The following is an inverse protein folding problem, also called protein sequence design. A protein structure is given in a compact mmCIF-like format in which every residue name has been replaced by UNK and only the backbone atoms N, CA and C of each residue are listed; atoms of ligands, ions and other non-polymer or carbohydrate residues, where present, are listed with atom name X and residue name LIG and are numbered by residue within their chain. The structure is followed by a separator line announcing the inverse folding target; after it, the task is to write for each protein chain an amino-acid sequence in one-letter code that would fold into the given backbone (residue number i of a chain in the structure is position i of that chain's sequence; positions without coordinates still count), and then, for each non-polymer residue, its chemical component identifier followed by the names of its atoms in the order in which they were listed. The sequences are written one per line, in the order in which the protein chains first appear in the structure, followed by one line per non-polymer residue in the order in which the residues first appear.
data_IF_395668213783
#
_entry.id   IF_395668213783
#
_cell.length_a   1.000
_cell.length_b   1.000
_cell.length_c   1.000
_cell.angle_alpha   90.00
_cell.angle_beta   90.00
_cell.angle_gamma   90.00
#
_symmetry.space_group_name_H-M   'P 1'
#
loop_
_entity.id
_entity.type
_entity.pdbx_description
1 polymer ?
#
# COMPACT_ATOMS: atom_id res chain seq x y z
N UNK A 1 -18.18 3.94 -120.45
CA UNK A 1 -19.47 3.77 -119.25
C UNK A 1 -19.29 3.25 -118.06
N UNK A 2 -19.29 3.30 -117.22
CA UNK A 2 -18.83 2.54 -116.31
C UNK A 2 -20.58 2.26 -115.72
N UNK A 3 -20.50 1.12 -114.92
CA UNK A 3 -21.83 0.70 -114.16
C UNK A 3 -21.38 -0.10 -113.18
N UNK A 4 -21.74 0.60 -111.13
CA UNK A 4 -21.57 -0.24 -110.43
C UNK A 4 -21.27 -1.45 -109.91
N UNK A 5 -21.06 -2.02 -109.26
CA UNK A 5 -21.08 -2.61 -108.49
C UNK A 5 -20.53 -2.52 -107.08
N UNK A 6 -20.91 -1.35 -106.42
CA UNK A 6 -20.32 -0.64 -104.73
C UNK A 6 -21.64 -1.10 -104.18
N UNK A 7 -21.66 -2.87 -103.65
CA UNK A 7 -22.36 -3.23 -102.40
C UNK A 7 -21.65 -4.24 -101.72
N UNK A 8 -20.51 -3.73 -101.05
CA UNK A 8 -20.27 -4.96 -99.86
C UNK A 8 -18.94 -3.93 -98.80
N UNK A 9 -19.72 -2.74 -98.63
CA UNK A 9 -19.10 -1.81 -97.57
C UNK A 9 -19.99 -0.90 -96.29
N UNK A 10 -21.10 -1.64 -96.56
CA UNK A 10 -22.15 -0.82 -95.81
C UNK A 10 -22.37 -1.82 -94.23
N UNK A 11 -21.83 -2.47 -94.07
CA UNK A 11 -21.68 -3.41 -92.80
C UNK A 11 -20.57 -4.10 -91.83
N UNK A 12 -19.47 -2.98 -91.68
CA UNK A 12 -18.42 -3.14 -91.16
C UNK A 12 -17.70 -2.05 -91.12
N UNK A 13 -18.64 -1.11 -90.02
CA UNK A 13 -17.86 0.29 -89.43
C UNK A 13 -18.68 0.52 -88.08
N UNK A 14 -18.40 -0.43 -87.13
CA UNK A 14 -18.75 -0.06 -85.93
C UNK A 14 -17.25 -0.94 -85.39
N UNK A 15 -16.58 0.22 -84.31
CA UNK A 15 -15.27 0.49 -83.71
C UNK A 15 -15.72 -0.13 -82.48
N UNK A 16 -14.86 -1.43 -82.46
CA UNK A 16 -15.45 -2.14 -81.20
C UNK A 16 -15.35 -1.47 -79.58
N UNK A 17 -16.41 -1.69 -79.18
CA UNK A 17 -16.65 -1.45 -77.78
C UNK A 17 -15.51 -0.92 -76.97
N UNK A 18 -15.07 0.40 -76.23
CA UNK A 18 -13.92 0.57 -75.92
C UNK A 18 -14.30 0.45 -74.24
N UNK A 19 -13.89 -0.98 -73.74
CA UNK A 19 -14.06 -1.30 -72.50
C UNK A 19 -13.05 -0.82 -71.45
N UNK A 20 -12.95 0.31 -70.86
CA UNK A 20 -12.27 1.44 -69.73
C UNK A 20 -12.52 0.05 -68.58
N UNK A 21 -11.27 -0.27 -68.49
CA UNK A 21 -10.66 -1.62 -67.39
C UNK A 21 -10.92 -0.48 -66.29
N UNK A 22 -11.51 -0.90 -64.76
CA UNK A 22 -12.01 0.01 -63.83
C UNK A 22 -10.74 -0.39 -62.81
N UNK A 23 -10.46 0.59 -62.67
CA UNK A 23 -9.13 0.98 -61.64
C UNK A 23 -9.08 -0.15 -60.36
N UNK A 24 -8.54 -1.24 -60.80
CA UNK A 24 -7.93 -2.25 -59.49
C UNK A 24 -7.32 -1.26 -58.39
N UNK A 25 -7.94 -1.35 -57.05
CA UNK A 25 -7.02 -0.37 -56.36
C UNK A 25 -5.43 -1.40 -56.00
N UNK A 26 -4.70 -0.60 -55.54
CA UNK A 26 -3.33 -1.24 -55.42
C UNK A 26 -3.23 -2.54 -54.57
N UNK A 27 -2.89 -3.14 -55.30
CA UNK A 27 -2.92 -4.69 -53.89
C UNK A 27 -1.72 -4.21 -53.29
N UNK A 28 -1.74 -3.79 -51.71
CA UNK A 28 -1.28 -3.51 -50.82
C UNK A 28 -0.38 -5.01 -50.47
N UNK A 29 0.93 -5.28 -50.55
CA UNK A 29 1.43 -6.27 -50.59
C UNK A 29 0.82 -6.87 -49.24
N UNK A 30 0.75 -8.66 -49.32
CA UNK A 30 -0.23 -8.96 -48.30
C UNK A 30 1.08 -9.10 -46.84
N UNK A 31 2.19 -9.05 -47.30
CA UNK A 31 3.46 -9.23 -46.30
C UNK A 31 3.66 -7.82 -45.58
N UNK A 32 3.25 -6.34 -45.82
CA UNK A 32 2.75 -5.29 -44.97
C UNK A 32 1.72 -5.05 -43.97
N UNK A 33 0.41 -5.92 -45.21
CA UNK A 33 -0.66 -5.81 -44.43
C UNK A 33 -0.64 -6.80 -43.25
N UNK A 34 0.30 -8.34 -43.33
CA UNK A 34 0.78 -9.11 -41.93
C UNK A 34 1.48 -8.67 -40.75
N UNK A 35 2.66 -7.51 -41.67
CA UNK A 35 3.78 -7.38 -40.66
C UNK A 35 2.99 -6.18 -40.15
N UNK A 36 2.14 -5.25 -40.57
CA UNK A 36 1.36 -3.90 -39.37
C UNK A 36 0.40 -4.87 -38.65
N UNK A 37 -0.12 -6.00 -39.06
CA UNK A 37 -1.53 -6.89 -38.11
C UNK A 37 -0.41 -6.99 -36.77
N UNK A 38 0.96 -7.44 -37.23
CA UNK A 38 1.82 -8.26 -36.02
C UNK A 38 2.04 -7.18 -35.15
N UNK A 39 2.32 -5.82 -35.94
CA UNK A 39 2.79 -4.67 -35.58
C UNK A 39 2.31 -4.23 -33.94
N UNK A 40 0.84 -4.10 -34.76
CA UNK A 40 -0.36 -3.86 -33.91
C UNK A 40 -0.93 -4.54 -32.40
N UNK A 41 -0.94 -5.72 -33.12
CA UNK A 41 -0.82 -7.18 -31.93
C UNK A 41 0.49 -6.99 -30.87
N UNK A 42 1.40 -6.89 -31.10
CA UNK A 42 2.37 -6.22 -30.27
C UNK A 42 2.45 -5.46 -29.39
N UNK A 43 2.22 -4.15 -30.17
CA UNK A 43 1.75 -3.23 -29.15
C UNK A 43 0.54 -3.21 -28.31
N UNK A 44 -0.53 -3.69 -29.02
CA UNK A 44 -1.50 -4.35 -27.82
C UNK A 44 -1.22 -4.98 -26.63
N UNK A 45 0.13 -6.62 -26.83
CA UNK A 45 0.33 -7.12 -25.86
C UNK A 45 1.31 -6.30 -24.75
N UNK A 46 1.85 -5.46 -25.33
CA UNK A 46 2.53 -4.15 -24.74
C UNK A 46 1.65 -3.38 -23.27
N UNK A 47 0.68 -2.91 -24.20
CA UNK A 47 -0.27 -1.89 -23.70
C UNK A 47 -0.74 -3.09 -22.31
N UNK A 48 -1.61 -4.19 -22.63
CA UNK A 48 -2.17 -4.95 -22.13
C UNK A 48 -0.70 -5.43 -20.83
N UNK A 49 0.29 -6.17 -21.31
CA UNK A 49 1.19 -6.11 -19.95
C UNK A 49 1.15 -4.45 -18.99
N UNK A 50 1.39 -3.42 -19.45
CA UNK A 50 1.72 -2.36 -19.07
C UNK A 50 0.62 -2.12 -17.66
N UNK A 51 -0.54 -2.16 -18.08
CA UNK A 51 -1.95 -2.40 -17.22
C UNK A 51 -1.98 -3.23 -16.82
N UNK A 52 -1.23 -4.25 -16.75
CA UNK A 52 -1.59 -5.76 -15.76
C UNK A 52 -0.39 -5.13 -14.53
N UNK A 53 0.78 -4.15 -15.25
CA UNK A 53 1.85 -3.94 -13.97
C UNK A 53 1.65 -2.64 -13.18
N UNK A 54 0.60 -1.72 -13.87
CA UNK A 54 0.20 -0.98 -13.25
C UNK A 54 -0.75 -1.06 -11.99
N UNK A 55 -1.45 -1.95 -12.50
CA UNK A 55 -2.80 -2.51 -11.69
C UNK A 55 -2.15 -3.23 -10.13
N UNK A 56 -1.16 -3.99 -10.94
CA UNK A 56 -0.26 -4.76 -9.70
C UNK A 56 -0.01 -3.71 -8.82
N UNK A 57 0.55 -2.90 -9.42
CA UNK A 57 1.41 -1.65 -8.18
C UNK A 57 0.53 -1.31 -7.30
N UNK A 58 -0.87 -0.61 -8.23
CA UNK A 58 -1.47 0.05 -7.52
C UNK A 58 -2.21 -0.84 -6.00
N UNK A 59 -2.57 -2.03 -6.64
CA UNK A 59 -3.01 -2.96 -5.72
C UNK A 59 -2.42 -3.26 -4.38
N UNK A 60 -0.99 -3.00 -4.74
CA UNK A 60 -0.08 -3.27 -3.77
C UNK A 60 0.01 -2.12 -2.70
N UNK A 61 -0.38 -1.03 -3.42
CA UNK A 61 -0.15 -0.02 -2.40
C UNK A 61 -1.22 0.08 -1.51
N UNK A 62 -2.27 -0.24 -1.83
CA UNK A 62 -3.75 -0.26 -1.09
C UNK A 62 -3.74 -1.01 0.21
N UNK A 63 -3.08 -2.08 -0.18
CA UNK A 63 -2.91 -2.99 1.13
C UNK A 63 -1.67 -3.28 1.64
N UNK A 64 -0.28 -2.54 1.37
CA UNK A 64 0.92 -2.70 1.99
C UNK A 64 0.60 -1.69 3.33
N UNK A 65 0.54 -2.43 4.44
CA UNK A 65 0.99 -1.81 6.27
C UNK A 65 1.75 -1.08 5.92
N UNK A 66 2.01 0.05 5.39
CA UNK A 66 2.97 0.63 6.10
C UNK A 66 3.03 1.30 7.39
N UNK A 67 4.16 0.28 8.01
CA UNK A 67 5.08 0.44 9.38
C UNK A 67 6.90 1.14 9.03
N UNK A 68 6.09 2.18 9.82
CA UNK A 68 7.51 3.26 9.34
C UNK A 68 8.49 3.38 10.85
N UNK A 69 9.55 2.21 10.87
CA UNK A 69 10.18 1.31 12.05
C UNK A 69 11.76 2.98 11.43
N UNK A 70 11.64 3.72 12.84
CA UNK A 70 12.96 4.84 13.19
C UNK A 70 13.89 4.05 13.73
N UNK A 71 14.99 4.93 14.11
CA UNK A 71 15.64 4.44 15.51
C UNK A 71 16.12 6.18 15.31
N UNK A 72 15.85 7.02 16.26
CA UNK A 72 15.98 8.12 17.25
C UNK A 72 17.05 8.26 17.86
N UNK A 73 18.13 8.96 17.26
CA UNK A 73 19.52 9.12 18.09
C UNK A 73 19.22 10.51 18.62
N UNK A 74 19.98 10.57 20.12
CA UNK A 74 19.43 11.75 20.79
C UNK A 74 20.51 12.75 19.91
N UNK A 75 20.17 13.80 20.45
CA UNK A 75 20.71 14.89 19.96
C UNK A 75 22.05 14.82 19.89
N UNK A 76 22.76 15.18 20.80
CA UNK A 76 24.14 15.01 20.92
C UNK A 76 25.38 13.66 20.67
N UNK A 77 24.39 12.38 19.75
CA UNK A 77 24.82 11.41 19.72
C UNK A 77 25.14 10.53 21.48
N UNK A 78 24.80 11.39 22.24
CA UNK A 78 24.83 10.69 23.78
C UNK A 78 23.66 10.36 23.97
N UNK A 79 23.40 8.96 24.14
CA UNK A 79 21.97 8.23 24.73
C UNK A 79 21.78 6.98 23.70
N UNK A 80 21.29 6.11 24.34
CA UNK A 80 20.52 4.94 23.97
C UNK A 80 19.74 5.20 23.02
N UNK A 81 20.23 4.43 21.19
CA UNK A 81 19.23 4.58 20.53
C UNK A 81 17.66 3.93 20.69
N UNK A 82 16.69 4.95 20.69
CA UNK A 82 15.05 4.98 20.68
C UNK A 82 14.68 4.49 19.32
N UNK A 83 14.41 2.77 19.78
CA UNK A 83 13.06 2.71 18.60
C UNK A 83 11.92 2.75 18.74
N UNK A 84 11.43 3.24 17.46
CA UNK A 84 9.84 3.64 17.23
C UNK A 84 9.76 3.07 16.01
N UNK A 85 8.37 2.41 16.01
CA UNK A 85 7.50 1.77 15.06
C UNK A 85 6.24 2.98 14.81
N UNK A 86 5.95 3.31 13.59
CA UNK A 86 4.12 3.88 13.57
C UNK A 86 3.78 2.64 12.48
N UNK A 87 2.62 2.50 13.14
CA UNK A 87 1.76 2.29 12.61
C UNK A 87 0.45 3.30 11.99
N UNK A 88 0.58 3.41 10.43
CA UNK A 88 -0.80 4.29 9.85
C UNK A 88 -1.67 3.89 9.76
N UNK A 89 -2.00 2.30 9.48
CA UNK A 89 -3.45 1.75 9.27
C UNK A 89 -3.83 1.58 11.25
N UNK A 90 -3.10 0.96 12.17
CA UNK A 90 -3.95 0.97 12.71
C UNK A 90 -3.72 2.50 14.30
N UNK A 91 -2.81 3.34 13.67
CA UNK A 91 -3.10 5.03 14.03
C UNK A 91 -1.91 4.54 15.23
N UNK A 92 -1.28 3.98 15.50
CA UNK A 92 -0.61 3.41 16.81
C UNK A 92 1.30 3.61 16.57
N UNK A 93 1.93 4.44 17.49
CA UNK A 93 2.91 4.37 17.63
C UNK A 93 4.04 3.56 18.92
N UNK A 94 4.75 2.36 18.92
CA UNK A 94 5.50 1.92 19.79
C UNK A 94 6.83 1.79 20.07
N UNK A 95 6.93 2.70 21.14
CA UNK A 95 8.34 2.51 21.66
C UNK A 95 9.00 1.53 22.18
N UNK A 96 10.37 1.24 22.67
CA UNK A 96 11.27 0.35 23.25
C UNK A 96 11.61 0.63 24.45
N UNK A 97 11.60 1.09 25.49
CA UNK A 97 12.15 2.13 26.76
C UNK A 97 12.89 0.46 27.80
N UNK A 98 13.98 1.51 28.72
CA UNK A 98 14.12 1.08 29.76
C UNK A 98 13.42 1.32 30.91
N UNK A 99 13.60 0.04 31.48
CA UNK A 99 12.15 0.32 32.97
C UNK A 99 13.30 0.28 33.79
N UNK A 100 14.33 0.95 34.18
CA UNK A 100 15.09 1.91 35.18
C UNK A 100 16.59 0.54 35.84
N UNK A 101 15.35 -0.64 35.62
CA UNK A 101 16.65 -1.74 36.22
C UNK A 101 17.11 -2.94 35.57
N UNK A 102 17.86 -2.61 34.47
CA UNK A 102 18.42 -3.54 33.49
C UNK A 102 17.35 -4.17 32.66
N UNK A 103 15.84 -4.25 33.10
CA UNK A 103 14.66 -4.66 31.93
C UNK A 103 14.20 -3.47 31.19
N UNK A 104 13.74 -4.30 29.31
CA UNK A 104 13.21 -3.60 28.76
C UNK A 104 11.59 -3.25 28.70
N UNK A 105 11.03 -2.19 28.20
CA UNK A 105 10.05 -2.52 28.56
C UNK A 105 9.17 -1.61 26.67
N UNK A 106 8.41 -2.16 26.54
CA UNK A 106 7.55 -1.53 25.50
C UNK A 106 6.79 -0.36 26.04
N UNK A 107 6.10 0.67 25.51
CA UNK A 107 5.38 1.55 25.45
C UNK A 107 4.51 1.82 23.70
N UNK A 108 3.22 1.42 23.89
CA UNK A 108 2.66 1.12 22.69
C UNK A 108 1.27 2.54 22.77
N UNK A 109 1.80 3.85 22.36
CA UNK A 109 0.39 5.28 22.02
C UNK A 109 -0.58 4.74 21.10
N UNK A 110 -2.00 4.25 21.38
CA UNK A 110 -3.02 4.11 20.46
C UNK A 110 -3.99 5.54 20.54
N UNK A 111 -3.57 6.13 19.45
CA UNK A 111 -4.04 7.15 18.86
C UNK A 111 -5.61 7.41 18.44
N UNK A 112 -5.99 5.71 18.11
CA UNK A 112 -7.39 5.77 17.99
C UNK A 112 -7.90 5.41 18.95
N UNK A 113 -7.70 4.27 20.30
CA UNK A 113 -8.25 4.29 21.06
C UNK A 113 -8.65 5.51 22.15
N UNK A 114 -7.19 6.45 22.18
CA UNK A 114 -6.90 7.42 22.97
C UNK A 114 -6.04 6.60 24.13
N UNK A 115 -5.26 5.70 24.52
CA UNK A 115 -4.72 4.97 25.41
C UNK A 115 -3.61 4.73 25.05
N UNK A 116 -2.77 4.53 26.28
CA UNK A 116 -1.58 4.13 26.13
C UNK A 116 -1.25 3.20 26.80
N UNK A 117 -0.20 2.46 26.44
CA UNK A 117 -0.22 0.89 27.53
C UNK A 117 1.53 0.76 27.08
N UNK A 118 1.86 -0.17 28.60
CA UNK A 118 3.07 -0.14 29.06
C UNK A 118 3.33 -1.69 29.25
N UNK A 119 4.17 -2.35 28.26
CA UNK A 119 4.23 -3.66 29.68
C UNK A 119 5.93 -3.57 30.02
N UNK A 120 6.41 -4.20 30.74
CA UNK A 120 8.01 -4.43 31.49
C UNK A 120 8.01 -6.15 31.27
N UNK A 121 9.06 -6.27 30.73
CA UNK A 121 9.76 -7.91 30.20
C UNK A 121 9.77 -8.24 31.72
N UNK A 122 10.28 -7.76 33.00
CA UNK A 122 10.17 -8.31 34.21
C UNK A 122 8.98 -8.71 34.68
N UNK A 123 7.76 -7.45 34.62
CA UNK A 123 6.64 -7.42 35.15
C UNK A 123 5.51 -8.39 34.36
N UNK A 124 4.31 -9.02 35.50
CA UNK A 124 3.29 -9.87 34.71
C UNK A 124 2.36 -9.65 34.99
N UNK A 125 2.72 -8.02 34.28
CA UNK A 125 1.10 -7.43 34.07
C UNK A 125 1.26 -6.07 33.00
N UNK A 126 0.32 -5.85 32.63
CA UNK A 126 0.33 -4.98 31.23
C UNK A 126 -0.37 -3.37 32.01
N UNK A 127 0.42 -2.23 32.20
CA UNK A 127 -0.96 -0.98 32.66
C UNK A 127 -1.05 -0.32 31.33
N UNK A 128 -2.42 0.15 31.50
CA UNK A 128 -3.13 1.25 30.27
C UNK A 128 -2.88 2.46 31.14
N UNK A 129 -3.28 3.06 30.36
CA UNK A 129 -3.88 5.11 30.74
C UNK A 129 -4.66 5.74 29.85
N UNK A 130 -5.73 6.70 29.91
CA UNK A 130 -6.22 7.30 29.34
C UNK A 130 -4.97 8.70 28.79
N UNK A 131 -5.10 8.79 27.11
CA UNK A 131 -4.59 9.59 26.38
C UNK A 131 -5.63 11.03 26.17
N UNK A 132 -5.44 12.00 26.45
CA UNK A 132 -6.61 13.40 25.88
C UNK A 132 -5.51 13.75 24.15
N UNK A 133 -6.73 13.97 23.54
CA UNK A 133 -6.12 13.80 22.09
C UNK A 133 -5.29 15.16 21.99
N UNK A 134 -5.35 16.60 23.08
CA UNK A 134 -5.22 17.93 22.80
C UNK A 134 -4.23 17.76 23.67
N UNK A 135 -3.70 16.91 24.70
CA UNK A 135 -2.85 16.93 25.82
C UNK A 135 -2.31 15.20 25.80
N UNK A 136 -1.14 15.19 24.76
CA UNK A 136 -0.52 13.88 24.46
C UNK A 136 0.71 14.05 25.61
N UNK A 137 0.67 12.81 26.39
CA UNK A 137 1.97 12.94 27.19
C UNK A 137 2.93 12.54 26.70
N UNK A 138 4.45 12.53 26.84
CA UNK A 138 5.34 12.56 26.82
C UNK A 138 5.96 11.11 27.28
N UNK A 139 7.04 10.43 26.05
CA UNK A 139 7.26 9.59 26.72
C UNK A 139 8.12 9.58 27.95
N UNK A 140 9.10 9.88 28.35
CA UNK A 140 8.99 10.40 29.31
C UNK A 140 8.16 10.00 30.97
N UNK A 141 7.62 11.65 30.84
CA UNK A 141 6.41 10.99 31.17
C UNK A 141 4.90 9.85 31.54
N UNK A 142 4.85 9.28 30.47
CA UNK A 142 4.49 7.95 30.81
C UNK A 142 5.80 7.18 30.98
N UNK A 143 6.30 6.91 30.82
CA UNK A 143 7.45 5.41 31.60
C UNK A 143 7.45 5.65 33.05
N UNK A 144 7.92 7.53 33.57
CA UNK A 144 8.10 7.52 34.79
C UNK A 144 6.73 6.69 35.65
N UNK A 145 5.77 7.28 35.16
CA UNK A 145 4.08 6.98 35.61
C UNK A 145 3.69 5.77 35.72
N UNK A 146 4.15 4.75 34.45
CA UNK A 146 3.90 3.43 34.94
C UNK A 146 5.15 2.66 35.55
N UNK A 147 6.59 3.02 35.79
CA UNK A 147 7.60 2.79 36.91
C UNK A 147 6.92 3.02 38.20
N UNK A 148 6.10 4.24 38.39
CA UNK A 148 5.43 4.31 39.67
C UNK A 148 4.31 2.98 40.16
N UNK A 149 3.68 3.15 39.12
CA UNK A 149 2.80 2.01 39.25
C UNK A 149 3.38 1.02 39.95
N UNK A 150 4.07 0.60 39.06
CA UNK A 150 5.06 -0.87 39.03
C UNK A 150 5.73 -1.26 40.35
N UNK A 151 6.05 0.17 40.85
CA UNK A 151 6.75 0.27 42.44
C UNK A 151 5.16 -0.15 43.27
N UNK A 152 4.33 0.36 43.32
CA UNK A 152 3.20 0.69 44.09
C UNK A 152 2.63 -1.04 44.47
N UNK A 153 2.38 -1.68 43.28
CA UNK A 153 1.70 -2.84 43.14
C UNK A 153 2.96 -3.84 43.80
N UNK A 154 4.03 -3.46 43.77
CA UNK A 154 5.09 -4.63 44.37
C UNK A 154 5.24 -4.24 45.67
N UNK A 155 5.08 -3.32 46.51
CA UNK A 155 4.62 -2.61 47.81
C UNK A 155 3.18 -3.12 48.54
N UNK A 156 2.50 -3.78 47.86
CA UNK A 156 1.57 -4.69 47.99
C UNK A 156 -0.21 -3.88 48.48
N UNK A 157 -0.03 -2.11 47.60
CA UNK A 157 -0.76 -1.00 48.16
C UNK A 157 -1.73 -1.59 46.42
N UNK A 158 -3.20 -1.70 47.08
CA UNK A 158 -4.33 -1.44 46.22
C UNK A 158 -4.49 -1.74 44.91
N UNK A 159 -4.81 -3.30 44.54
CA UNK A 159 -5.29 -3.60 43.26
C UNK A 159 -5.83 -2.75 42.03
N UNK A 160 -4.95 -2.03 41.06
CA UNK A 160 -5.41 -1.42 40.39
C UNK A 160 -6.62 -1.98 39.66
N UNK A 161 -7.69 -1.71 39.14
CA UNK A 161 -9.25 -1.89 38.74
C UNK A 161 -8.23 -3.07 37.49
N UNK A 162 -9.05 -4.21 37.00
CA UNK A 162 -8.56 -4.99 36.01
C UNK A 162 -9.40 -4.03 34.81
N UNK A 163 -8.55 -3.98 33.67
CA UNK A 163 -9.15 -2.79 32.49
C UNK A 163 -9.72 -3.89 31.57
N UNK A 164 -10.81 -3.94 31.06
CA UNK A 164 -11.59 -4.50 29.87
C UNK A 164 -10.46 -4.64 28.59
N UNK A 165 -10.31 -5.92 28.11
CA UNK A 165 -9.78 -5.79 26.96
C UNK A 165 -10.56 -5.24 25.09
N UNK A 166 -11.89 -5.48 25.82
CA UNK A 166 -12.75 -4.64 24.74
C UNK A 166 -12.63 -3.49 24.16
N UNK A 167 -11.84 -2.18 24.82
CA UNK A 167 -11.47 -1.27 24.75
C UNK A 167 -10.02 -1.57 23.89
N UNK A 168 -9.21 -2.02 24.04
CA UNK A 168 -7.62 -2.28 23.54
C UNK A 168 -7.89 -2.46 21.81
N UNK A 169 -6.91 -1.57 21.19
CA UNK A 169 -6.78 -1.75 19.89
C UNK A 169 -5.61 -3.27 19.72
N UNK A 170 -5.57 -3.70 18.89
CA UNK A 170 -5.07 -4.82 18.05
C UNK A 170 -3.20 -4.87 18.52
N UNK A 171 -2.93 -3.98 18.12
CA UNK A 171 -1.44 -3.58 18.77
C UNK A 171 -1.80 -3.89 20.14
N UNK A 172 -2.03 -3.00 21.41
CA UNK A 172 -1.67 -3.45 22.05
C UNK A 172 -2.54 -4.86 23.21
N UNK A 173 -3.82 -5.21 22.74
CA UNK A 173 -3.90 -6.69 22.64
C UNK A 173 -3.12 -7.84 22.31
N UNK A 174 -2.36 -7.17 21.19
CA UNK A 174 -0.90 -8.40 20.86
C UNK A 174 -0.09 -8.15 22.00
N UNK A 175 0.43 -7.20 22.68
CA UNK A 175 1.24 -6.80 23.53
C UNK A 175 1.06 -7.52 24.70
N UNK A 176 -0.59 -7.32 25.48
CA UNK A 176 -0.65 -7.73 26.61
C UNK A 176 -1.60 -8.54 26.56
N UNK A 177 -1.54 -9.61 25.84
CA UNK A 177 -2.11 -11.51 25.25
C UNK A 177 -1.84 -12.03 26.46
N UNK A 178 -0.64 -12.06 26.86
CA UNK A 178 0.11 -12.88 28.21
C UNK A 178 -0.02 -12.61 29.49
N UNK A 179 -0.35 -11.89 29.59
CA UNK A 179 -0.66 -11.10 31.38
C UNK A 179 -2.33 -10.12 31.57
N UNK A 180 -2.42 -9.95 32.95
CA UNK A 180 -3.32 -9.29 33.20
C UNK A 180 -3.30 -7.83 32.87
N UNK A 181 -4.23 -6.44 32.46
CA UNK A 181 -4.50 -5.42 32.45
C UNK A 181 -4.79 -4.81 33.22
N UNK A 182 -3.96 -3.60 33.46
CA UNK A 182 -4.82 -2.97 34.86
C UNK A 182 -4.92 -1.44 34.49
N UNK A 183 -5.93 -0.38 34.99
CA UNK A 183 -5.21 0.95 35.07
C UNK A 183 -4.14 0.92 35.57
N UNK A 184 -3.41 2.62 34.62
CA UNK A 184 -2.47 3.14 35.87
C UNK A 184 -3.07 4.63 36.17
#
# INVERSE_FOLDING_TARGET
GEMDSSSKEALMEEAPPRYTASPHLPCVPQQLKSLLAAAVAVVILVLVLAAFLLLGLHITETHAETVLRMTIHGPDAEGTPQHLSLSKKERTGTFAVQDGLNASAMVVYDYSKLLVSYRSWRHRACYITRMDKDNIPGLDAVTQTFQHRQAEMKEGESAAPLADRSILGTTVNILCSTVPVYWA
#
